data_IF_080159463224
#
_entry.id   IF_080159463224
#
_cell.length_a   1.000
_cell.length_b   1.000
_cell.length_c   1.000
_cell.angle_alpha   90.00
_cell.angle_beta   90.00
_cell.angle_gamma   90.00
#
_symmetry.space_group_name_H-M   'P 1'
#
loop_
_entity.id
_entity.type
_entity.pdbx_description
1 polymer ?
#
# COMPACT_ATOMS: atom_id res chain seq x y z
N UNK A 1 -50.31 -52.08 1.39
CA UNK A 1 -50.14 -50.96 0.07
C UNK A 1 -49.60 -49.79 0.33
N UNK A 2 -48.19 -49.70 -0.93
CA UNK A 2 -47.77 -50.25 -2.04
C UNK A 2 -46.44 -49.52 -2.53
N UNK A 3 -45.54 -50.23 -2.05
CA UNK A 3 -44.36 -50.28 -3.26
C UNK A 3 -44.38 -49.73 -4.20
N UNK A 4 -44.45 -48.21 -4.92
CA UNK A 4 -44.54 -47.81 -6.24
C UNK A 4 -43.05 -47.88 -6.66
N UNK A 5 -42.91 -48.85 -7.20
CA UNK A 5 -41.89 -49.42 -8.13
C UNK A 5 -41.92 -48.45 -9.11
N UNK A 6 -40.74 -47.00 -9.64
CA UNK A 6 -40.71 -46.79 -10.36
C UNK A 6 -40.15 -47.98 -11.69
N UNK A 7 -40.82 -47.63 -12.51
CA UNK A 7 -40.58 -48.33 -14.36
C UNK A 7 -39.19 -47.80 -14.90
N UNK A 8 -38.10 -49.38 -15.49
CA UNK A 8 -37.37 -48.78 -15.67
C UNK A 8 -37.26 -47.58 -16.81
N UNK A 9 -36.44 -46.24 -16.31
CA UNK A 9 -35.90 -45.43 -17.45
C UNK A 9 -34.62 -46.71 -18.37
N UNK A 10 -35.55 -46.89 -19.34
CA UNK A 10 -34.98 -47.34 -20.65
C UNK A 10 -34.02 -46.43 -21.46
N UNK A 11 -33.02 -46.16 -20.91
CA UNK A 11 -31.88 -45.52 -21.44
C UNK A 11 -31.62 -45.47 -23.03
N UNK A 12 -32.64 -44.55 -23.93
CA UNK A 12 -32.91 -44.31 -24.65
C UNK A 12 -31.69 -43.51 -25.41
N UNK A 13 -30.41 -44.66 -25.40
CA UNK A 13 -29.20 -44.66 -26.41
C UNK A 13 -29.50 -43.82 -27.84
N UNK A 14 -29.10 -42.36 -27.46
CA UNK A 14 -28.99 -41.62 -28.90
C UNK A 14 -28.15 -42.32 -29.38
N UNK A 15 -28.51 -42.59 -30.37
CA UNK A 15 -27.91 -43.08 -31.68
C UNK A 15 -27.35 -41.95 -32.51
N UNK A 16 -26.05 -41.68 -32.12
CA UNK A 16 -24.95 -40.88 -32.51
C UNK A 16 -24.10 -40.05 -31.66
N UNK A 17 -24.01 -40.16 -30.07
CA UNK A 17 -23.19 -39.73 -29.45
C UNK A 17 -21.57 -40.37 -29.41
N UNK A 18 -21.50 -41.10 -30.64
CA UNK A 18 -19.97 -42.44 -30.37
C UNK A 18 -19.05 -41.68 -30.96
N UNK A 19 -19.52 -40.33 -31.97
CA UNK A 19 -18.96 -39.40 -32.85
C UNK A 19 -18.42 -37.88 -31.80
N UNK A 20 -17.89 -38.36 -31.01
CA UNK A 20 -16.76 -37.25 -30.11
C UNK A 20 -16.14 -36.42 -31.51
N UNK A 21 -16.67 -35.81 -32.42
CA UNK A 21 -15.49 -34.93 -33.08
C UNK A 21 -14.55 -34.47 -32.54
N UNK A 22 -13.32 -34.81 -32.50
CA UNK A 22 -11.91 -34.41 -31.63
C UNK A 22 -12.23 -32.89 -31.33
N UNK A 23 -12.32 -32.46 -30.18
CA UNK A 23 -12.40 -31.16 -29.97
C UNK A 23 -11.46 -30.73 -30.06
N UNK A 24 -11.38 -29.02 -30.95
CA UNK A 24 -10.85 -28.36 -31.78
C UNK A 24 -9.26 -28.27 -30.95
N UNK A 25 -9.32 -28.61 -29.29
CA UNK A 25 -8.23 -28.73 -28.66
C UNK A 25 -7.53 -30.17 -28.71
N UNK A 26 -7.80 -31.08 -28.97
CA UNK A 26 -7.12 -32.01 -29.03
C UNK A 26 -7.29 -32.27 -30.65
N UNK A 27 -7.65 -31.96 -31.36
CA UNK A 27 -7.07 -32.01 -32.95
C UNK A 27 -5.50 -31.21 -33.01
N UNK A 28 -5.78 -30.13 -32.52
CA UNK A 28 -4.74 -29.22 -32.45
C UNK A 28 -3.19 -29.78 -31.51
N UNK A 29 -3.93 -30.42 -30.12
CA UNK A 29 -2.85 -31.50 -29.73
C UNK A 29 -2.20 -32.24 -30.18
N UNK A 30 -2.89 -32.75 -31.57
CA UNK A 30 -2.39 -34.14 -32.36
C UNK A 30 -1.31 -33.91 -33.16
N UNK A 31 -2.00 -32.34 -33.64
CA UNK A 31 -0.71 -31.58 -34.36
C UNK A 31 0.41 -30.66 -34.19
N UNK A 32 0.07 -30.39 -32.77
CA UNK A 32 1.33 -29.60 -32.37
C UNK A 32 2.44 -30.44 -31.56
N UNK A 33 3.60 -29.99 -32.10
CA UNK A 33 4.84 -30.91 -31.14
C UNK A 33 5.02 -30.28 -29.64
N UNK A 34 5.92 -31.32 -28.92
CA UNK A 34 5.76 -30.70 -27.71
C UNK A 34 6.78 -29.16 -27.48
N UNK A 35 7.54 -28.85 -28.51
CA UNK A 35 7.62 -27.91 -28.62
C UNK A 35 7.32 -26.47 -28.68
N UNK A 36 5.79 -26.55 -29.61
CA UNK A 36 4.97 -25.95 -29.26
C UNK A 36 3.57 -25.61 -28.58
N UNK A 37 3.70 -27.03 -27.47
CA UNK A 37 2.85 -26.83 -25.94
C UNK A 37 3.90 -26.07 -25.41
N UNK A 38 5.23 -26.13 -25.59
CA UNK A 38 6.69 -25.73 -24.23
C UNK A 38 5.95 -24.18 -24.90
N UNK A 39 6.23 -23.69 -25.96
CA UNK A 39 5.88 -22.49 -26.10
C UNK A 39 4.66 -21.74 -25.97
N UNK A 40 3.56 -22.31 -26.13
CA UNK A 40 1.98 -21.88 -25.15
C UNK A 40 2.13 -21.47 -24.03
N UNK A 41 2.54 -22.32 -23.58
CA UNK A 41 2.79 -22.40 -21.75
C UNK A 41 3.74 -21.35 -21.59
N UNK A 42 5.00 -21.56 -22.11
CA UNK A 42 5.85 -20.23 -22.00
C UNK A 42 5.12 -18.73 -21.49
N UNK A 43 4.02 -18.58 -22.99
CA UNK A 43 3.49 -17.57 -23.64
C UNK A 43 2.42 -17.09 -22.39
N UNK A 44 1.74 -17.95 -22.05
CA UNK A 44 0.77 -17.75 -21.04
C UNK A 44 1.05 -17.22 -19.78
N UNK A 45 2.30 -18.49 -19.41
CA UNK A 45 2.96 -17.35 -18.07
C UNK A 45 3.78 -16.43 -17.99
N UNK A 46 3.98 -15.78 -19.59
CA UNK A 46 4.43 -14.63 -19.89
C UNK A 46 3.19 -13.46 -19.84
N UNK A 47 2.49 -13.88 -20.14
CA UNK A 47 1.08 -13.12 -20.13
C UNK A 47 0.05 -12.94 -18.61
N UNK A 48 0.11 -13.81 -17.71
CA UNK A 48 0.00 -14.03 -16.13
C UNK A 48 0.83 -12.94 -15.70
N UNK A 49 2.11 -12.70 -15.75
CA UNK A 49 3.51 -12.06 -15.16
C UNK A 49 2.92 -10.54 -15.76
N UNK A 50 2.84 -10.31 -16.97
CA UNK A 50 2.66 -8.99 -17.06
C UNK A 50 1.19 -8.61 -16.14
N UNK A 51 0.01 -9.55 -16.24
CA UNK A 51 -1.22 -8.46 -15.62
C UNK A 51 -0.90 -8.78 -14.12
N UNK A 52 -0.16 -9.40 -13.61
CA UNK A 52 0.05 -9.43 -12.11
C UNK A 52 0.55 -7.77 -11.98
N UNK A 53 1.94 -7.69 -12.93
CA UNK A 53 2.44 -6.58 -12.86
C UNK A 53 1.59 -5.16 -13.38
N UNK A 54 0.82 -5.24 -14.23
CA UNK A 54 -0.08 -4.30 -14.27
C UNK A 54 -1.07 -3.96 -13.15
N UNK A 55 -1.60 -5.18 -12.63
CA UNK A 55 -2.61 -4.76 -11.18
C UNK A 55 -1.72 -4.42 -10.08
N UNK A 56 -0.54 -4.59 -10.26
CA UNK A 56 0.25 -3.95 -8.95
C UNK A 56 0.57 -2.58 -9.31
N UNK A 57 0.74 -2.18 -9.99
CA UNK A 57 0.92 -0.94 -10.95
C UNK A 57 -0.23 0.05 -10.86
N UNK A 58 -1.41 -0.71 -11.41
CA UNK A 58 -2.83 -0.48 -10.58
C UNK A 58 -2.81 -0.08 -9.10
N UNK A 59 -2.74 -0.97 -8.77
CA UNK A 59 -2.40 -0.69 -7.13
C UNK A 59 -2.16 0.23 -6.24
N UNK A 60 -0.62 0.12 -6.60
CA UNK A 60 0.14 1.40 -6.08
C UNK A 60 -0.04 2.73 -6.71
N UNK A 61 -0.98 2.69 -7.82
CA UNK A 61 -1.12 3.94 -8.78
C UNK A 61 -1.95 4.56 -8.10
N UNK A 62 -2.77 3.64 -7.67
CA UNK A 62 -4.36 3.55 -6.18
C UNK A 62 -3.80 4.68 -5.50
N UNK A 63 -2.95 3.45 -4.45
CA UNK A 63 -2.60 3.79 -3.08
C UNK A 63 -1.78 4.70 -3.13
N UNK A 64 -0.96 5.56 -4.24
CA UNK A 64 -0.18 6.31 -4.19
C UNK A 64 -1.22 7.61 -4.51
N UNK A 65 -2.49 7.20 -4.82
CA UNK A 65 -2.76 8.70 -5.02
C UNK A 65 -4.01 8.84 -4.18
N UNK A 66 -3.91 8.12 -3.67
CA UNK A 66 -5.26 7.96 -2.10
C UNK A 66 -4.02 8.81 -0.99
N UNK A 67 -2.95 7.96 -0.79
CA UNK A 67 -2.22 8.44 0.10
C UNK A 67 -1.51 10.42 -0.16
N UNK A 68 -1.17 10.51 -1.37
CA UNK A 68 -0.87 11.66 -2.12
C UNK A 68 -2.03 12.97 -1.61
N UNK A 69 -3.51 12.52 -2.27
CA UNK A 69 -4.61 13.25 -1.52
C UNK A 69 -4.73 13.31 0.23
N UNK A 70 -4.36 12.47 1.14
CA UNK A 70 -4.21 12.47 2.67
C UNK A 70 -3.43 13.30 2.68
N UNK A 71 -1.85 13.49 2.52
CA UNK A 71 -0.74 14.39 3.00
C UNK A 71 -0.66 15.17 2.44
N UNK A 72 -1.63 15.52 1.42
CA UNK A 72 -1.75 16.94 0.58
C UNK A 72 -3.24 17.52 1.43
N UNK A 73 -4.63 17.16 1.78
CA UNK A 73 -5.26 17.41 2.88
C UNK A 73 -4.21 17.79 4.26
N UNK A 74 -3.21 17.43 5.00
CA UNK A 74 -2.67 16.91 6.22
C UNK A 74 -2.22 18.71 6.11
N UNK A 75 -1.29 18.27 5.06
CA UNK A 75 -0.40 19.85 4.39
C UNK A 75 -1.10 20.85 4.53
N UNK A 76 -2.36 20.65 3.66
CA UNK A 76 -3.46 21.79 3.63
C UNK A 76 -3.57 22.23 5.16
N UNK A 77 -4.03 21.68 5.47
CA UNK A 77 -5.09 21.08 6.81
C UNK A 77 -3.52 22.00 8.13
N UNK A 78 -2.50 21.53 7.85
CA UNK A 78 -1.44 22.36 8.83
C UNK A 78 -1.24 23.51 8.84
N UNK A 79 -1.15 23.81 7.47
CA UNK A 79 -0.93 25.38 7.15
C UNK A 79 -2.18 26.36 7.20
N UNK A 80 -3.25 26.12 7.03
CA UNK A 80 -4.48 26.48 6.87
C UNK A 80 -4.90 26.78 8.83
N UNK A 81 -4.07 26.05 9.46
CA UNK A 81 -4.29 25.84 11.04
C UNK A 81 -3.26 26.41 11.27
N UNK A 82 -2.18 27.11 10.77
CA UNK A 82 -0.96 27.97 11.19
C UNK A 82 -1.62 29.31 11.31
N UNK A 83 -2.34 29.45 10.00
CA UNK A 83 -3.11 31.56 9.98
C UNK A 83 -3.77 31.15 10.94
N UNK A 84 -4.84 30.03 11.01
CA UNK A 84 -5.68 29.87 11.99
C UNK A 84 -4.77 30.44 13.70
N UNK A 85 -3.93 30.02 13.70
CA UNK A 85 -3.26 30.33 15.37
C UNK A 85 -2.65 31.88 14.78
N UNK A 86 -1.81 32.29 13.63
CA UNK A 86 -1.79 33.88 13.41
C UNK A 86 -2.89 34.59 13.97
N UNK A 87 -3.57 34.31 13.38
CA UNK A 87 -4.56 35.44 13.14
C UNK A 87 -5.21 35.44 14.85
N UNK A 88 -5.60 34.22 15.32
CA UNK A 88 -6.29 34.47 16.69
C UNK A 88 -5.04 35.34 17.94
N UNK A 89 -4.05 35.02 17.73
CA UNK A 89 -2.60 35.69 18.35
C UNK A 89 -2.95 36.86 17.85
N UNK A 90 -3.19 37.76 16.38
CA UNK A 90 -3.59 39.20 16.60
C UNK A 90 -4.73 39.50 16.89
N UNK A 91 -5.75 38.91 16.76
CA UNK A 91 -7.23 39.05 17.81
C UNK A 91 -6.57 39.34 18.89
N UNK A 92 -6.03 38.31 20.04
CA UNK A 92 -5.82 38.04 21.40
C UNK A 92 -4.82 39.48 21.66
N UNK A 93 -4.00 39.64 20.82
CA UNK A 93 -3.43 40.63 21.12
C UNK A 93 -4.23 42.34 21.10
N UNK A 94 -4.46 42.72 20.16
CA UNK A 94 -5.34 43.58 19.84
C UNK A 94 -6.86 43.65 20.93
N UNK A 95 -6.99 42.42 21.31
CA UNK A 95 -8.08 42.72 22.36
C UNK A 95 -7.33 43.12 23.62
N UNK A 96 -6.25 42.45 24.36
CA UNK A 96 -5.14 42.72 25.36
C UNK A 96 -4.90 44.13 25.58
N UNK A 97 -4.47 45.21 23.87
CA UNK A 97 -4.44 46.21 24.05
C UNK A 97 -5.08 47.30 24.49
N UNK A 98 -6.88 47.17 24.00
CA UNK A 98 -7.64 47.86 24.82
C UNK A 98 -7.97 47.22 26.21
N UNK A 99 -7.60 46.33 26.57
CA UNK A 99 -7.72 46.34 27.95
C UNK A 99 -6.61 46.99 28.73
N UNK A 100 -5.54 46.22 28.83
CA UNK A 100 -4.12 46.65 29.91
C UNK A 100 -3.23 47.39 28.82
N UNK A 101 -3.07 47.72 27.42
CA UNK A 101 -2.03 48.71 26.57
C UNK A 101 -1.29 47.35 25.51
N UNK A 102 -0.90 48.27 24.91
CA UNK A 102 -0.17 47.78 23.73
C UNK A 102 1.15 46.82 24.11
N UNK A 103 2.11 47.44 24.95
CA UNK A 103 2.98 46.73 25.52
C UNK A 103 3.16 46.04 26.12
N UNK A 104 1.82 45.71 27.05
CA UNK A 104 2.14 44.74 28.41
C UNK A 104 1.31 43.52 27.50
N UNK A 105 0.14 43.85 26.76
CA UNK A 105 -0.70 42.92 25.67
C UNK A 105 0.80 42.21 25.03
N UNK A 106 1.83 42.57 24.60
CA UNK A 106 2.93 42.18 23.70
C UNK A 106 3.56 41.32 25.00
N UNK A 107 3.78 41.56 25.95
CA UNK A 107 4.38 40.87 27.05
C UNK A 107 4.21 39.72 27.11
N UNK A 108 2.56 39.75 27.50
CA UNK A 108 1.33 38.55 27.83
C UNK A 108 1.30 37.88 27.03
N UNK A 109 1.56 38.16 25.40
CA UNK A 109 1.50 37.26 24.30
C UNK A 109 2.32 36.65 24.02
N UNK A 110 3.86 37.12 24.52
CA UNK A 110 4.89 36.42 24.59
C UNK A 110 5.16 35.59 25.59
N UNK A 111 4.65 35.50 26.45
CA UNK A 111 4.63 34.75 27.50
C UNK A 111 4.04 33.12 26.87
N UNK A 112 2.99 33.47 26.72
CA UNK A 112 1.51 32.53 25.73
C UNK A 112 2.74 31.79 25.17
N UNK A 113 3.03 31.97 24.33
CA UNK A 113 4.07 31.83 23.33
C UNK A 113 5.38 30.96 23.40
N UNK A 114 6.53 31.63 24.42
CA UNK A 114 6.83 30.73 25.47
C UNK A 114 6.54 29.73 26.12
N UNK A 115 5.62 29.47 27.03
CA UNK A 115 5.30 28.44 27.15
C UNK A 115 4.82 27.28 26.20
N UNK A 116 3.65 27.46 25.31
CA UNK A 116 3.77 27.07 24.08
C UNK A 116 4.40 26.53 23.61
N UNK A 117 5.89 26.79 23.06
CA UNK A 117 7.22 26.63 22.92
C UNK A 117 7.61 25.42 23.61
N UNK A 118 7.99 26.22 25.13
CA UNK A 118 8.20 24.69 26.12
C UNK A 118 7.58 23.18 25.90
N UNK A 119 6.05 23.50 25.70
CA UNK A 119 5.35 21.99 25.36
C UNK A 119 5.89 21.59 24.17
N UNK A 120 5.73 22.20 23.49
CA UNK A 120 5.84 21.04 21.83
C UNK A 120 7.51 20.91 22.02
N UNK A 121 8.63 21.69 22.60
CA UNK A 121 9.87 21.31 22.69
C UNK A 121 10.26 20.14 23.31
N UNK A 122 9.10 19.98 24.55
CA UNK A 122 9.56 19.03 25.28
C UNK A 122 8.71 17.68 24.97
N UNK A 123 7.76 17.81 24.24
CA UNK A 123 6.54 16.33 23.80
C UNK A 123 7.81 16.56 22.26
N UNK A 124 8.41 17.02 21.36
CA UNK A 124 8.56 16.75 20.48
C UNK A 124 10.47 15.68 20.72
N UNK A 125 10.74 16.46 21.66
CA UNK A 125 12.20 15.92 22.40
C UNK A 125 11.60 14.26 23.05
N UNK A 126 10.48 14.25 23.37
CA UNK A 126 10.32 12.44 23.99
C UNK A 126 9.85 11.93 22.93
N UNK A 127 8.99 12.00 21.83
CA UNK A 127 9.06 11.58 20.61
C UNK A 127 10.33 11.18 19.62
N UNK A 128 11.16 12.10 19.51
CA UNK A 128 12.49 12.11 18.92
C UNK A 128 13.20 11.05 19.40
N UNK A 129 13.16 10.56 21.32
CA UNK A 129 13.86 10.13 21.62
C UNK A 129 13.36 8.34 21.90
N UNK A 130 11.71 7.81 21.74
CA UNK A 130 11.04 6.91 21.49
C UNK A 130 11.58 6.34 19.90
N UNK A 131 11.52 7.46 19.23
CA UNK A 131 12.56 7.04 17.50
C UNK A 131 13.60 6.40 17.59
N UNK A 132 14.63 7.11 18.33
CA UNK A 132 15.92 7.00 18.45
C UNK A 132 16.03 5.52 19.64
N UNK A 133 15.04 5.10 19.62
CA UNK A 133 15.05 3.65 20.60
C UNK A 133 15.03 2.88 19.93
N UNK A 134 14.79 2.45 18.84
CA UNK A 134 14.61 1.38 18.08
C UNK A 134 16.15 0.64 17.23
N UNK A 135 16.93 -0.04 18.21
CA UNK A 135 17.84 -0.59 17.64
C UNK A 135 17.44 -1.89 17.04
N UNK A 136 16.89 -2.12 15.85
CA UNK A 136 16.23 -3.52 15.24
C UNK A 136 17.04 -3.92 13.76
N UNK A 137 17.54 -2.80 13.40
CA UNK A 137 17.96 -3.05 11.79
C UNK A 137 19.11 -2.42 11.78
N UNK A 138 20.24 -1.98 12.70
CA UNK A 138 21.30 -1.93 12.44
C UNK A 138 22.15 -3.23 13.18
N UNK A 139 21.68 -3.79 14.03
CA UNK A 139 22.23 -5.24 14.05
C UNK A 139 21.99 -5.82 12.84
N UNK A 140 21.01 -6.14 12.23
CA UNK A 140 20.56 -6.88 11.24
C UNK A 140 21.72 -7.00 10.09
N UNK A 141 22.04 -5.67 9.88
CA UNK A 141 23.02 -5.07 8.76
C UNK A 141 24.04 -5.59 9.13
N UNK A 142 24.70 -5.76 10.09
CA UNK A 142 25.88 -6.40 10.62
C UNK A 142 26.00 -7.55 10.97
N UNK A 143 25.47 -8.28 10.65
CA UNK A 143 24.83 -10.40 10.46
C UNK A 143 25.19 -10.46 8.95
N UNK A 144 25.72 -9.52 8.04
CA UNK A 144 25.97 -9.89 7.15
C UNK A 144 27.62 -11.12 7.54
N UNK A 145 27.23 -12.22 7.28
CA UNK A 145 28.55 -12.90 7.30
C UNK A 145 29.49 -13.00 5.98
N UNK A 146 31.10 -12.70 7.05
CA UNK A 146 31.96 -12.40 5.95
C UNK A 146 31.90 -13.71 4.55
N UNK A 147 31.20 -14.85 4.82
CA UNK A 147 31.09 -15.84 3.52
C UNK A 147 30.50 -15.52 2.41
N UNK A 148 30.38 -13.90 1.99
CA UNK A 148 29.87 -14.40 0.45
C UNK A 148 30.66 -13.20 0.58
N UNK A 149 32.12 -13.17 0.36
CA UNK A 149 32.91 -12.85 -0.38
C UNK A 149 33.67 -14.23 -1.70
N UNK A 150 33.10 -13.50 -2.44
CA UNK A 150 33.13 -14.58 -3.78
C UNK A 150 34.55 -14.64 -4.03
N UNK A 151 35.44 -15.63 -3.75
CA UNK A 151 36.83 -15.88 -4.17
C UNK A 151 36.94 -15.72 -5.62
N UNK A 152 37.10 -14.27 -6.04
CA UNK A 152 37.45 -13.90 -7.20
C UNK A 152 39.16 -14.44 -6.90
N UNK A 153 40.00 -14.48 -7.54
CA UNK A 153 41.29 -14.93 -7.91
C UNK A 153 42.09 -16.11 -7.16
N UNK A 154 42.21 -17.16 -7.00
CA UNK A 154 43.95 -17.56 -8.20
C UNK A 154 43.58 -18.76 -8.25
N UNK A 155 43.48 -19.18 -10.03
CA UNK A 155 44.39 -19.13 -10.85
C UNK A 155 45.37 -20.60 -10.62
#
# INVERSE_FOLDING_TARGET
>A
MSHQQVPGQSHERVPGQDSAEPTRAEIKAENESLGDLLSQVSKDISVLMRQEVELAKAELKESGTRAGKGAGMLGGAGVAGHFVLLFLSLALWTWLAYAIGLAWSGLVMAVIWAIIAAILYAMGRKQLKTVRGMPRTTESVKKIPETLKPSEEAR
#
